data_IF_619070152464
#
_entry.id   IF_619070152464
#
_cell.length_a   1.000
_cell.length_b   1.000
_cell.length_c   1.000
_cell.angle_alpha   90.00
_cell.angle_beta   90.00
_cell.angle_gamma   90.00
#
_symmetry.space_group_name_H-M   'P 1'
#
loop_
_entity.id
_entity.type
_entity.pdbx_description
1 polymer ?
#
# COMPACT_ATOMS: atom_id res chain seq x y z
N UNK A 1 13.72 -1.29 13.65
CA UNK A 1 12.29 -1.82 13.72
C UNK A 1 11.33 -0.55 12.90
N UNK A 2 11.35 0.27 13.87
CA UNK A 2 10.59 2.13 13.11
C UNK A 2 11.97 2.47 12.11
N UNK A 3 13.05 2.55 12.10
CA UNK A 3 13.83 3.30 11.01
C UNK A 3 13.42 2.73 9.76
N UNK A 4 13.87 1.52 9.70
CA UNK A 4 13.28 0.10 8.72
C UNK A 4 12.23 0.35 7.42
N UNK A 5 11.28 0.69 8.09
CA UNK A 5 9.74 0.87 7.68
C UNK A 5 9.85 2.33 6.72
N UNK A 6 10.61 3.19 7.02
CA UNK A 6 10.66 4.29 6.12
C UNK A 6 11.16 4.10 4.71
N UNK A 7 11.71 2.86 4.52
CA UNK A 7 12.29 2.51 3.10
C UNK A 7 11.31 1.69 2.31
N UNK A 8 10.24 1.24 2.82
CA UNK A 8 9.27 0.39 3.05
C UNK A 8 8.10 1.16 1.91
N UNK A 9 7.77 0.31 0.43
CA UNK A 9 7.08 0.93 -0.17
C UNK A 9 5.53 0.76 -0.30
N UNK A 10 5.10 0.31 0.64
CA UNK A 10 3.56 0.59 1.20
C UNK A 10 3.45 1.65 1.68
N UNK A 11 3.98 1.92 2.64
CA UNK A 11 4.45 3.39 3.62
C UNK A 11 4.97 4.47 2.43
N UNK A 12 5.85 4.36 1.69
CA UNK A 12 5.81 5.61 0.43
C UNK A 12 4.29 5.42 -0.23
N UNK A 13 3.83 4.74 -0.47
CA UNK A 13 2.38 4.96 -1.04
C UNK A 13 1.26 5.44 -0.79
N UNK A 14 0.96 5.03 0.95
CA UNK A 14 0.00 5.90 1.60
C UNK A 14 0.43 7.28 1.82
N UNK A 15 1.83 7.46 2.07
CA UNK A 15 1.89 9.05 2.19
C UNK A 15 1.86 9.66 0.91
N UNK A 16 1.94 9.15 -0.08
CA UNK A 16 2.20 10.02 -1.30
C UNK A 16 0.40 10.47 -1.53
N UNK A 17 -0.06 9.16 -1.14
CA UNK A 17 -1.91 9.71 -1.41
C UNK A 17 -2.28 10.46 -0.30
N UNK A 18 -1.90 10.79 0.64
CA UNK A 18 -1.97 11.52 1.64
C UNK A 18 -2.11 13.32 1.39
N UNK A 19 -2.81 14.04 1.58
CA UNK A 19 -2.70 15.07 1.65
C UNK A 19 -1.47 15.61 2.74
N UNK A 20 -0.65 17.00 1.96
CA UNK A 20 0.35 16.66 3.17
C UNK A 20 0.22 17.18 4.20
N UNK A 21 -0.90 18.10 4.68
CA UNK A 21 -1.41 18.43 6.26
C UNK A 21 -2.07 17.35 6.70
N UNK A 22 -2.29 16.06 6.57
CA UNK A 22 -3.11 15.47 6.86
C UNK A 22 -2.59 14.16 6.72
N UNK A 23 -1.14 13.97 6.07
CA UNK A 23 -0.44 13.34 6.23
C UNK A 23 0.46 13.33 7.61
N UNK A 24 1.28 14.58 7.93
CA UNK A 24 1.77 14.40 9.35
C UNK A 24 0.98 14.37 10.60
N UNK A 25 -0.18 14.71 10.20
CA UNK A 25 -0.69 14.37 11.30
C UNK A 25 -1.31 12.99 11.59
N UNK A 26 -1.75 12.31 10.44
CA UNK A 26 -1.48 10.79 10.19
C UNK A 26 -0.43 10.07 11.12
N UNK A 27 0.91 10.61 11.14
CA UNK A 27 2.00 10.04 11.15
C UNK A 27 2.41 10.38 12.76
N UNK A 28 1.89 11.61 13.44
CA UNK A 28 2.15 11.46 14.96
C UNK A 28 1.04 10.58 15.70
N UNK A 29 -0.21 10.76 14.91
CA UNK A 29 -1.58 10.03 15.28
C UNK A 29 -0.70 8.31 15.66
N UNK A 30 -0.24 8.06 14.63
CA UNK A 30 0.17 6.53 13.98
C UNK A 30 1.30 6.23 15.05
N UNK A 31 2.31 6.98 15.06
CA UNK A 31 3.85 6.81 16.18
C UNK A 31 2.65 6.64 17.83
N UNK A 32 1.90 7.41 17.78
CA UNK A 32 1.21 7.48 19.38
C UNK A 32 0.79 6.52 19.53
N UNK A 33 -0.41 5.65 18.63
CA UNK A 33 -1.05 4.50 18.63
C UNK A 33 -0.22 3.26 18.81
N UNK A 34 0.83 3.39 17.94
CA UNK A 34 2.06 2.14 17.84
C UNK A 34 2.63 2.06 19.56
N UNK A 35 2.45 3.31 20.60
CA UNK A 35 3.25 2.97 21.41
C UNK A 35 2.16 2.38 22.46
N UNK A 36 0.97 3.41 22.33
CA UNK A 36 0.00 2.63 22.92
C UNK A 36 -0.72 2.06 22.74
N UNK A 37 -1.12 1.23 21.92
CA UNK A 37 -2.08 -0.41 21.66
C UNK A 37 -1.08 -1.34 22.42
N UNK A 38 0.24 -1.69 21.98
CA UNK A 38 0.41 -2.96 22.69
C UNK A 38 1.44 -2.46 24.13
N UNK A 39 1.38 -1.18 24.96
CA UNK A 39 1.80 -1.00 26.06
C UNK A 39 0.60 -1.13 26.75
N UNK A 40 -0.79 -0.78 26.58
CA UNK A 40 -2.04 -1.26 26.94
C UNK A 40 -2.75 -3.01 27.27
N UNK A 41 -1.94 -3.50 25.86
CA UNK A 41 -2.48 -4.66 25.82
C UNK A 41 -1.66 -5.18 26.42
N UNK A 42 -0.75 -5.20 26.48
CA UNK A 42 0.72 -6.07 27.59
C UNK A 42 0.41 -5.91 28.87
N UNK A 43 0.12 -4.74 29.39
CA UNK A 43 -0.01 -4.49 30.75
C UNK A 43 -1.04 -4.99 31.47
N UNK A 44 -2.63 -4.84 30.67
CA UNK A 44 -3.66 -4.81 31.03
C UNK A 44 -3.48 -6.69 31.19
N UNK A 45 -3.24 -7.14 29.91
CA UNK A 45 -2.90 -9.15 29.94
C UNK A 45 -2.27 -9.06 31.14
N UNK A 46 -1.10 -8.91 31.26
CA UNK A 46 -0.23 -9.09 32.04
C UNK A 46 -0.09 -8.76 33.71
N UNK A 47 -1.13 -7.88 33.73
CA UNK A 47 -1.66 -7.73 35.23
C UNK A 47 -2.34 -8.77 35.38
N UNK A 48 -4.02 -9.23 34.63
CA UNK A 48 -4.68 -10.01 34.32
C UNK A 48 -3.99 -11.70 34.64
N UNK A 49 -3.17 -12.16 34.29
CA UNK A 49 -2.74 -13.03 34.07
C UNK A 49 -2.00 -13.08 35.87
N UNK A 50 -1.84 -12.26 36.54
CA UNK A 50 -0.84 -12.19 37.74
C UNK A 50 -1.98 -12.57 38.74
N UNK A 51 -3.20 -11.87 38.49
CA UNK A 51 -4.56 -12.24 38.97
C UNK A 51 -4.76 -13.10 39.01
N UNK A 52 -5.00 -13.76 38.19
CA UNK A 52 -5.68 -15.12 38.07
C UNK A 52 -4.41 -16.01 38.66
N UNK A 53 -3.56 -16.47 38.26
CA UNK A 53 -2.31 -16.93 38.83
C UNK A 53 -2.62 -16.97 40.11
N UNK A 54 -2.97 -15.96 41.13
CA UNK A 54 -2.61 -15.65 42.52
C UNK A 54 -3.79 -16.79 42.74
N UNK A 55 -5.22 -15.92 42.09
CA UNK A 55 -6.51 -16.97 42.91
C UNK A 55 -6.53 -18.73 42.32
N UNK A 56 -5.74 -18.56 41.85
CA UNK A 56 -5.71 -20.08 41.31
C UNK A 56 -4.49 -21.00 42.59
N UNK A 57 -3.65 -20.73 43.01
CA UNK A 57 -2.53 -20.75 44.16
C UNK A 57 -1.51 -20.95 43.20
N UNK A 58 -1.40 -21.31 41.87
CA UNK A 58 -0.92 -21.98 40.96
C UNK A 58 -0.39 -21.22 39.64
N UNK A 59 0.55 -21.11 39.03
CA UNK A 59 0.50 -20.40 37.43
C UNK A 59 -0.56 -20.95 36.49
N UNK A 60 -0.78 -20.11 35.80
CA UNK A 60 -2.06 -20.65 34.60
C UNK A 60 -1.53 -21.53 33.41
N UNK A 61 0.27 -21.23 33.42
CA UNK A 61 0.94 -21.95 32.36
C UNK A 61 2.46 -21.91 32.39
N UNK A 62 2.74 -23.06 31.92
CA UNK A 62 4.62 -23.19 32.04
C UNK A 62 5.92 -22.35 31.72
N UNK A 63 6.14 -21.53 32.27
CA UNK A 63 7.34 -20.49 32.12
C UNK A 63 7.65 -20.82 30.34
N UNK A 64 7.78 -21.97 29.84
CA UNK A 64 8.11 -22.26 28.29
C UNK A 64 7.02 -21.38 27.73
N UNK A 65 5.63 -21.31 27.95
CA UNK A 65 4.44 -20.74 27.57
C UNK A 65 4.47 -19.41 28.03
N UNK A 66 5.11 -19.01 28.47
CA UNK A 66 5.14 -17.37 29.16
C UNK A 66 5.58 -17.20 28.19
N UNK A 67 7.47 -17.39 27.90
CA UNK A 67 8.14 -17.06 26.87
C UNK A 67 7.96 -17.22 25.25
N UNK A 68 6.50 -18.08 25.37
CA UNK A 68 6.35 -18.24 23.64
C UNK A 68 5.23 -17.10 23.62
N UNK A 69 4.75 -16.38 24.60
CA UNK A 69 4.10 -15.22 24.36
C UNK A 69 2.13 -15.60 24.66
N UNK A 70 2.38 -16.52 24.81
CA UNK A 70 0.80 -17.73 24.75
C UNK A 70 -0.10 -16.46 26.24
N UNK A 71 0.47 -15.91 27.09
CA UNK A 71 0.12 -15.18 27.72
C UNK A 71 -1.58 -14.44 27.59
N UNK A 72 -1.59 -13.96 26.14
CA UNK A 72 -2.57 -13.12 25.90
C UNK A 72 -3.96 -13.99 26.07
N UNK A 73 -3.32 -14.67 24.64
CA UNK A 73 -4.50 -16.34 24.51
C UNK A 73 -4.76 -16.81 25.35
N UNK A 74 -4.12 -17.29 26.30
CA UNK A 74 -4.81 -18.06 27.40
C UNK A 74 -5.63 -17.41 28.82
N UNK A 75 -4.93 -15.75 28.88
CA UNK A 75 -5.89 -14.63 29.69
C UNK A 75 -7.43 -14.94 28.99
N UNK A 76 -7.02 -14.35 27.97
CA UNK A 76 -8.38 -13.78 26.92
C UNK A 76 -9.61 -15.09 26.86
N UNK A 77 -9.12 -16.34 27.15
CA UNK A 77 -9.87 -17.93 27.34
C UNK A 77 -10.36 -17.73 28.53
N UNK A 78 -9.41 -17.22 29.95
CA UNK A 78 -10.17 -17.21 30.79
C UNK A 78 -11.24 -16.69 31.61
N UNK A 79 -10.89 -15.08 30.69
CA UNK A 79 -11.81 -14.01 31.07
C UNK A 79 -13.31 -13.89 30.11
N UNK A 80 -13.20 -14.63 29.05
CA UNK A 80 -14.11 -14.20 27.99
C UNK A 80 -14.67 -15.70 27.33
N UNK A 81 -14.16 -16.86 28.25
CA UNK A 81 -14.21 -18.14 27.85
C UNK A 81 -13.88 -18.09 25.92
N UNK A 82 -14.84 -18.83 25.29
CA UNK A 82 -14.78 -19.13 24.11
C UNK A 82 -15.13 -17.83 22.90
N UNK A 83 -15.76 -16.93 23.59
CA UNK A 83 -15.72 -15.21 22.91
C UNK A 83 -14.28 -14.82 22.67
N UNK A 84 -13.62 -15.13 23.83
CA UNK A 84 -12.10 -14.13 24.00
C UNK A 84 -11.16 -15.11 23.19
N UNK A 85 -11.38 -16.47 22.94
CA UNK A 85 -10.72 -17.46 21.69
C UNK A 85 -11.09 -17.03 19.93
N UNK A 86 -11.86 -16.81 20.04
CA UNK A 86 -12.50 -16.40 18.45
C UNK A 86 -12.31 -14.69 18.56
N UNK A 87 -12.33 -14.50 19.25
CA UNK A 87 -11.88 -12.24 19.23
C UNK A 87 -10.03 -12.48 18.90
N UNK A 88 -9.43 -13.15 19.66
CA UNK A 88 -7.65 -13.52 19.42
C UNK A 88 -7.09 -13.68 17.89
N UNK A 89 -8.23 -14.60 17.46
CA UNK A 89 -7.96 -15.60 16.07
C UNK A 89 -8.47 -14.31 14.92
N UNK A 90 -9.46 -13.80 15.12
CA UNK A 90 -9.93 -12.48 14.53
C UNK A 90 -8.67 -11.60 14.46
N UNK A 91 -8.67 -11.10 15.34
CA UNK A 91 -7.63 -9.75 15.69
C UNK A 91 -6.12 -10.53 14.62
N UNK A 92 -5.40 -11.76 15.17
CA UNK A 92 -4.39 -12.37 14.04
C UNK A 92 -4.80 -12.16 12.90
N UNK A 93 -6.14 -12.70 12.31
CA UNK A 93 -6.37 -12.74 10.97
C UNK A 93 -6.49 -11.17 10.22
N UNK A 94 -6.89 -10.08 11.03
CA UNK A 94 -6.87 -8.80 10.50
C UNK A 94 -5.66 -8.33 10.48
N UNK A 95 -5.30 -8.38 11.57
CA UNK A 95 -3.39 -7.72 11.73
C UNK A 95 -2.71 -8.54 10.56
N UNK A 96 -2.59 -9.93 10.29
CA UNK A 96 -2.19 -10.94 9.25
C UNK A 96 -2.87 -10.22 7.51
N UNK A 97 -3.99 -10.03 7.36
CA UNK A 97 -4.48 -9.48 6.11
C UNK A 97 -4.12 -8.09 5.57
N UNK A 98 -4.34 -7.29 6.76
CA UNK A 98 -3.87 -6.10 6.98
C UNK A 98 -2.53 -5.43 6.19
N UNK A 99 -1.38 -6.46 6.49
CA UNK A 99 -0.41 -6.12 6.49
C UNK A 99 0.22 -6.85 4.93
N UNK A 100 -0.72 -8.21 4.94
CA UNK A 100 -0.40 -9.28 3.56
C UNK A 100 -1.15 -8.22 2.57
N UNK A 101 -2.05 -7.47 2.31
CA UNK A 101 -2.79 -6.65 1.58
C UNK A 101 -1.82 -5.84 0.65
N UNK A 102 -1.24 -4.87 2.36
CA UNK A 102 -0.55 -3.81 1.83
C UNK A 102 1.39 -3.83 1.07
N UNK A 103 1.51 -5.19 1.43
CA UNK A 103 2.82 -5.63 1.23
C UNK A 103 2.64 -6.26 -0.53
N UNK A 104 1.21 -7.06 -1.02
CA UNK A 104 1.01 -7.12 -2.14
C UNK A 104 0.57 -5.87 -3.49
N UNK A 105 0.21 -5.01 -3.04
CA UNK A 105 0.16 -3.92 -3.28
C UNK A 105 1.36 -3.27 -3.62
N UNK A 106 1.92 -3.42 -2.79
CA UNK A 106 3.93 -2.56 -2.84
C UNK A 106 4.43 -3.31 -3.92
N UNK A 107 4.98 -4.68 -4.17
CA UNK A 107 4.88 -5.46 -5.03
C UNK A 107 4.72 -5.28 -6.21
N UNK A 108 3.48 -5.27 -6.69
CA UNK A 108 2.50 -5.07 -7.72
C UNK A 108 3.02 -3.59 -8.24
N UNK A 109 2.97 -2.26 -7.37
CA UNK A 109 3.33 -1.21 -7.84
C UNK A 109 4.88 -1.30 -8.75
N UNK A 110 5.99 -1.34 -7.63
CA UNK A 110 7.63 -1.60 -8.28
C UNK A 110 7.37 -2.42 -9.47
N UNK A 111 6.74 -3.86 -9.40
CA UNK A 111 7.22 -4.41 -10.84
C UNK A 111 6.46 -3.56 -12.18
N UNK A 112 5.23 -2.95 -11.96
CA UNK A 112 4.60 -2.14 -12.79
C UNK A 112 5.04 -0.92 -13.32
N UNK A 113 5.18 0.23 -12.07
CA UNK A 113 5.56 1.49 -12.15
C UNK A 113 7.49 1.56 -12.73
N UNK A 114 7.66 1.00 -10.89
CA UNK A 114 9.33 0.93 -11.53
C UNK A 114 10.06 0.04 -12.80
N UNK A 115 9.59 -1.29 -12.94
CA UNK A 115 10.34 -2.34 -14.03
C UNK A 115 9.53 -1.73 -14.94
N UNK A 116 8.34 -2.49 -15.20
CA UNK A 116 7.18 -2.43 -16.76
C UNK A 116 7.59 -1.03 -17.28
N UNK A 117 7.20 -0.23 -16.44
CA UNK A 117 7.01 1.58 -17.27
C UNK A 117 8.29 1.89 -17.44
N UNK A 118 9.59 1.87 -16.72
CA UNK A 118 10.58 2.26 -16.72
C UNK A 118 11.41 1.60 -18.00
N UNK A 119 11.23 0.12 -18.03
CA UNK A 119 12.43 -0.29 -19.00
C UNK A 119 11.57 -1.58 -19.79
N UNK A 120 10.62 -2.08 -19.60
CA UNK A 120 9.85 -2.80 -20.93
C UNK A 120 9.25 -2.08 -21.47
N UNK A 121 7.99 -1.18 -21.25
CA UNK A 121 7.77 -0.20 -22.64
C UNK A 121 7.64 1.30 -21.86
N UNK A 122 8.84 1.68 -22.23
CA UNK A 122 8.29 3.54 -21.78
C UNK A 122 7.56 4.50 -22.51
N UNK A 123 7.05 5.24 -22.32
CA UNK A 123 6.38 6.18 -22.73
C UNK A 123 7.16 7.36 -23.58
N UNK A 124 8.74 7.31 -23.27
CA UNK A 124 9.42 8.22 -23.47
C UNK A 124 9.71 8.23 -24.51
N UNK A 125 9.87 9.64 -25.76
CA UNK A 125 9.90 9.87 -26.94
C UNK A 125 11.84 9.70 -26.60
N UNK A 126 12.16 10.35 -26.08
CA UNK A 126 13.98 10.24 -26.00
C UNK A 126 13.87 10.48 -24.64
N UNK A 127 15.50 9.37 -24.58
CA UNK A 127 15.67 8.98 -23.44
C UNK A 127 16.78 9.90 -22.79
N UNK A 128 16.58 11.99 -23.18
CA UNK A 128 17.16 12.53 -22.31
C UNK A 128 16.11 12.67 -20.69
N UNK A 129 17.29 13.16 -20.08
CA UNK A 129 16.18 13.43 -18.82
C UNK A 129 15.49 14.97 -18.96
N UNK A 130 16.22 15.72 -19.45
CA UNK A 130 15.81 17.06 -19.74
C UNK A 130 14.93 17.42 -20.99
N UNK A 131 14.17 16.01 -21.70
CA UNK A 131 13.64 16.63 -22.42
C UNK A 131 11.50 16.32 -21.86
N UNK A 132 11.08 16.47 -22.29
CA UNK A 132 9.41 16.35 -21.99
C UNK A 132 9.56 15.26 -22.52
N UNK A 133 8.55 14.60 -21.64
CA UNK A 133 8.13 12.85 -22.29
C UNK A 133 6.53 12.74 -22.83
N UNK A 134 5.65 13.89 -23.17
CA UNK A 134 5.03 13.90 -24.12
C UNK A 134 5.11 14.50 -25.51
N UNK A 135 5.94 15.15 -25.67
CA UNK A 135 6.63 16.18 -27.13
C UNK A 135 7.88 15.47 -27.59
N UNK A 136 8.98 14.80 -26.37
CA UNK A 136 10.16 15.19 -26.91
C UNK A 136 11.10 16.65 -26.68
N UNK A 137 10.73 17.83 -26.73
CA UNK A 137 11.54 18.64 -26.80
C UNK A 137 11.55 19.12 -25.62
N UNK A 138 12.62 20.20 -25.00
CA UNK A 138 13.47 20.80 -24.01
C UNK A 138 12.89 21.21 -23.01
N UNK A 139 12.81 20.79 -21.39
CA UNK A 139 12.18 21.36 -20.70
C UNK A 139 13.08 22.32 -19.77
N UNK A 140 12.59 23.34 -19.14
CA UNK A 140 13.55 23.98 -18.14
C UNK A 140 13.88 25.42 -19.10
N UNK A 141 15.15 25.76 -18.34
CA UNK A 141 15.56 27.14 -18.69
C UNK A 141 16.91 27.42 -19.96
N UNK A 142 17.52 26.11 -19.59
CA UNK A 142 18.75 26.16 -20.50
C UNK A 142 18.64 24.91 -22.27
N UNK A 143 16.63 25.03 -22.30
CA UNK A 143 16.37 24.49 -23.18
C UNK A 143 16.74 25.38 -24.39
N UNK A 144 17.16 25.12 -25.90
CA UNK A 144 17.01 26.78 -26.79
C UNK A 144 15.74 26.80 -27.01
N UNK A 145 15.36 28.27 -27.21
CA UNK A 145 14.26 29.14 -27.33
C UNK A 145 13.40 27.99 -28.53
N UNK A 146 13.72 27.86 -28.99
CA UNK A 146 13.25 27.22 -30.60
C UNK A 146 12.81 25.92 -30.02
N UNK A 147 13.24 24.57 -29.39
CA UNK A 147 13.32 23.44 -29.34
C UNK A 147 12.38 23.34 -27.34
N UNK A 148 12.10 24.54 -26.81
CA UNK A 148 11.36 24.73 -25.39
C UNK A 148 9.84 24.18 -25.62
N UNK A 149 9.99 23.14 -24.83
CA UNK A 149 8.43 22.22 -24.33
C UNK A 149 7.39 23.59 -24.28
N UNK A 150 6.14 23.85 -25.07
CA UNK A 150 5.03 24.13 -24.81
C UNK A 150 3.82 23.03 -23.80
N UNK A 151 4.24 22.25 -23.56
CA UNK A 151 3.16 21.33 -23.28
C UNK A 151 2.88 21.70 -21.48
N UNK A 152 1.49 21.62 -21.14
CA UNK A 152 1.10 22.62 -19.75
C UNK A 152 0.71 21.25 -19.29
N UNK A 153 0.53 21.55 -17.86
CA UNK A 153 -0.20 20.56 -16.77
C UNK A 153 -1.63 20.08 -17.48
N UNK A 154 -1.35 18.63 -17.67
CA UNK A 154 -2.71 18.14 -17.44
C UNK A 154 -4.56 18.72 -16.46
N UNK A 155 -3.85 19.07 -15.83
CA UNK A 155 -4.89 20.50 -14.68
C UNK A 155 -5.61 21.63 -15.22
N UNK A 156 -4.60 22.06 -16.12
CA UNK A 156 -4.82 23.26 -16.66
C UNK A 156 -5.26 22.95 -18.59
N UNK A 157 -5.28 21.90 -18.51
CA UNK A 157 -5.76 21.83 -19.82
C UNK A 157 -7.05 21.30 -20.41
N UNK A 158 -7.86 22.74 -21.08
CA UNK A 158 -8.98 22.81 -21.32
C UNK A 158 -9.22 21.00 -22.16
N UNK A 159 -8.67 20.91 -23.31
CA UNK A 159 -9.27 19.38 -23.47
C UNK A 159 -9.18 18.30 -22.79
N UNK A 160 -8.39 18.10 -21.98
CA UNK A 160 -8.22 17.03 -20.71
C UNK A 160 -9.43 17.22 -20.03
N UNK A 161 -9.93 18.80 -19.27
CA UNK A 161 -10.89 18.88 -18.60
C UNK A 161 -12.33 18.57 -19.38
N UNK A 162 -12.08 18.68 -20.37
CA UNK A 162 -13.69 18.54 -21.24
C UNK A 162 -13.65 16.68 -21.27
N UNK A 163 -12.97 16.23 -21.76
CA UNK A 163 -12.49 14.80 -22.29
C UNK A 163 -12.89 13.91 -20.44
N UNK A 164 -12.96 14.71 -18.91
CA UNK A 164 -12.75 14.21 -17.85
C UNK A 164 -14.44 14.26 -17.82
N UNK A 165 -14.81 15.49 -18.13
CA UNK A 165 -16.55 16.10 -17.80
C UNK A 165 -17.05 15.04 -18.93
N UNK A 166 -16.57 14.80 -20.25
CA UNK A 166 -17.48 13.71 -21.06
C UNK A 166 -17.74 12.35 -20.57
N UNK A 167 -16.17 11.68 -19.55
CA UNK A 167 -16.43 10.56 -19.15
C UNK A 167 -17.29 10.50 -17.90
N UNK A 168 -17.26 11.63 -17.28
CA UNK A 168 -17.89 11.56 -15.56
C UNK A 168 -19.76 11.19 -16.67
N UNK A 169 -20.54 11.90 -17.56
CA UNK A 169 -21.40 11.94 -18.28
C UNK A 169 -21.94 10.33 -18.78
N UNK A 170 -20.86 10.00 -19.27
CA UNK A 170 -20.62 8.54 -19.92
C UNK A 170 -19.96 7.51 -18.79
N UNK A 171 -20.34 7.38 -17.62
CA UNK A 171 -19.66 6.63 -16.51
C UNK A 171 -20.49 5.48 -16.53
N UNK A 172 -22.08 4.95 -17.12
CA UNK A 172 -22.60 4.08 -17.07
C UNK A 172 -22.54 3.24 -18.22
N UNK A 173 -21.84 3.94 -19.06
CA UNK A 173 -21.37 2.68 -20.89
C UNK A 173 -20.61 2.27 -20.57
N UNK A 174 -20.87 0.66 -21.39
CA UNK A 174 -19.79 -0.43 -21.46
C UNK A 174 -18.37 0.18 -21.69
N UNK A 175 -18.45 1.09 -22.70
CA UNK A 175 -17.28 1.22 -23.70
C UNK A 175 -16.33 2.53 -23.16
N UNK A 176 -15.42 2.58 -23.13
CA UNK A 176 -14.43 3.74 -22.46
C UNK A 176 -14.01 4.47 -23.62
N UNK A 177 -14.75 5.74 -23.89
CA UNK A 177 -14.27 6.67 -24.79
C UNK A 177 -12.86 6.58 -24.92
N UNK A 178 -12.10 6.87 -26.05
CA UNK A 178 -10.83 7.43 -25.88
C UNK A 178 -10.60 8.95 -25.67
N UNK A 179 -9.50 9.65 -25.41
CA UNK A 179 -9.57 10.71 -25.08
C UNK A 179 -9.09 11.66 -26.35
N UNK A 180 -9.87 12.50 -26.77
CA UNK A 180 -9.83 13.59 -27.28
C UNK A 180 -8.49 14.89 -27.68
N UNK A 181 -7.97 14.97 -26.43
CA UNK A 181 -7.16 15.50 -26.41
C UNK A 181 -5.64 15.22 -26.81
N UNK A 182 -4.94 16.18 -28.09
CA UNK A 182 -4.36 15.69 -28.51
C UNK A 182 -2.82 15.70 -28.35
N UNK A 183 -2.23 16.11 -27.25
CA UNK A 183 -1.21 16.40 -26.24
C UNK A 183 -1.13 15.36 -25.74
N UNK A 184 -2.63 15.22 -24.55
CA UNK A 184 -2.34 14.37 -23.59
C UNK A 184 -2.76 13.26 -23.49
N UNK A 185 -3.97 13.12 -24.54
CA UNK A 185 -4.57 11.73 -24.99
C UNK A 185 -4.12 10.32 -25.15
N UNK A 186 -3.11 10.26 -25.67
CA UNK A 186 -2.00 9.65 -25.66
C UNK A 186 -1.10 8.84 -24.75
N UNK A 187 -0.61 9.93 -23.70
CA UNK A 187 -0.16 9.41 -22.69
C UNK A 187 -1.11 8.88 -22.13
N UNK A 188 -2.24 9.34 -21.54
CA UNK A 188 -3.74 9.26 -20.96
C UNK A 188 -3.71 7.64 -21.12
N UNK A 189 -3.95 7.40 -22.44
CA UNK A 189 -4.33 6.26 -22.99
C UNK A 189 -3.13 5.16 -22.16
N UNK A 190 -2.19 5.45 -22.28
CA UNK A 190 -0.86 4.74 -21.89
C UNK A 190 -1.02 4.45 -20.14
N UNK A 191 -1.51 5.36 -19.92
CA UNK A 191 -1.43 5.62 -18.16
C UNK A 191 -2.76 4.08 -17.79
N UNK A 192 -3.60 4.65 -18.44
CA UNK A 192 -4.73 3.57 -18.52
C UNK A 192 -4.33 2.23 -18.85
N UNK A 193 -3.86 1.93 -19.68
CA UNK A 193 -3.39 0.45 -19.84
C UNK A 193 -2.41 -0.01 -18.65
N UNK A 194 -1.63 1.26 -18.12
CA UNK A 194 -0.48 0.72 -17.15
C UNK A 194 -1.68 0.58 -15.87
N UNK A 195 -2.73 1.21 -15.68
CA UNK A 195 -3.66 0.37 -14.73
C UNK A 195 -4.21 -0.53 -14.51
N UNK A 196 -4.93 -1.02 -16.24
CA UNK A 196 -5.39 -2.17 -15.93
C UNK A 196 -4.16 -3.63 -15.85
N UNK A 197 -2.95 -2.76 -16.18
CA UNK A 197 -2.18 -3.78 -16.01
C UNK A 197 -1.74 -4.21 -14.58
N UNK A 198 -1.36 -2.89 -13.80
CA UNK A 198 -1.67 -2.92 -12.49
C UNK A 198 -2.70 -3.99 -11.53
N UNK A 199 -3.94 -4.30 -12.16
CA UNK A 199 -5.23 -5.27 -11.77
C UNK A 199 -4.16 -6.03 -11.99
N UNK A 200 -4.21 -6.53 -13.34
CA UNK A 200 -3.70 -8.29 -13.44
C UNK A 200 -2.60 -8.55 -12.69
N UNK A 201 -1.87 -7.59 -12.69
CA UNK A 201 -0.32 -8.17 -12.08
C UNK A 201 -0.68 -8.25 -10.56
N UNK A 202 -1.78 -7.42 -9.75
CA UNK A 202 -1.80 -7.74 -8.60
C UNK A 202 -2.33 -9.37 -8.60
N UNK A 203 -3.56 -9.65 -9.41
CA UNK A 203 -4.03 -10.88 -9.24
C UNK A 203 -3.24 -11.84 -9.45
N UNK A 204 -2.27 -12.18 -10.42
CA UNK A 204 -1.47 -12.87 -10.51
C UNK A 204 -0.09 -13.01 -9.12
N UNK A 205 0.16 -11.60 -8.60
CA UNK A 205 1.06 -11.87 -7.38
C UNK A 205 0.50 -12.10 -6.12
N UNK A 206 -0.87 -11.98 -6.16
CA UNK A 206 -1.86 -12.79 -5.28
C UNK A 206 -1.94 -14.57 -5.86
N UNK A 207 -2.00 -14.60 -7.14
CA UNK A 207 -2.42 -16.02 -6.81
C UNK A 207 -0.64 -16.78 -6.56
N UNK A 208 0.41 -16.32 -6.48
CA UNK A 208 1.52 -16.58 -6.87
C UNK A 208 2.13 -17.00 -5.09
N UNK A 209 1.49 -15.61 -4.97
CA UNK A 209 2.35 -15.84 -3.05
C UNK A 209 2.17 -16.79 -2.70
N UNK A 210 0.97 -17.88 -2.41
CA UNK A 210 0.44 -18.98 -1.87
C UNK A 210 1.39 -20.28 -2.14
N UNK A 211 1.81 -20.59 -3.78
CA UNK A 211 2.25 -21.66 -3.66
C UNK A 211 3.75 -21.39 -3.51
N UNK A 212 4.46 -20.13 -3.25
CA UNK A 212 5.86 -19.77 -3.14
C UNK A 212 6.16 -20.01 -1.46
N UNK A 213 5.12 -19.45 -0.66
CA UNK A 213 5.13 -19.99 0.65
C UNK A 213 4.91 -21.47 1.32
N UNK A 214 4.68 -21.71 0.89
CA UNK A 214 4.19 -23.32 0.79
C UNK A 214 5.76 -23.74 0.25
N UNK A 215 6.40 -23.45 -0.86
CA UNK A 215 7.38 -24.12 -1.43
C UNK A 215 8.38 -23.75 -0.39
N UNK A 216 8.56 -22.59 -0.09
CA UNK A 216 10.09 -21.99 0.76
C UNK A 216 9.99 -22.80 2.11
N UNK A 217 8.14 -23.06 2.37
CA UNK A 217 8.02 -23.97 4.10
C UNK A 217 8.59 -25.11 3.73
N UNK A 218 8.54 -25.71 3.05
CA UNK A 218 8.56 -27.26 2.19
C UNK A 218 10.41 -27.44 1.92
N UNK A 219 11.02 -26.39 1.53
CA UNK A 219 12.18 -26.46 1.86
C UNK A 219 13.09 -25.83 2.70
N UNK A 220 12.33 -26.05 4.21
CA UNK A 220 13.16 -25.19 4.86
C UNK A 220 13.09 -26.47 5.88
#
# INVERSE_FOLDING_TARGET
>A
AFGTSNVDQSYWQSSVAAKPRQGVLGFLSGGLTWFAVPFALATSMGLAYIALSAKQNSPLISEEDVAAGLVLPVVLQRLFGKAGEVMMILMIIMAVTSTASAEVIAVTSILVYDIYQLYLKPFRLVLDSNSCILCGKGRGRKANVRDKCLCQSMTVCKDCANDDRQRELQAGRIFKMRYNCLIHGPFREYTDYLARLKTWCLLWTTLAIVPLTILFFVLR
#
